data_IF_688940642089
#
_entry.id   IF_688940642089
#
_cell.length_a   1.000
_cell.length_b   1.000
_cell.length_c   1.000
_cell.angle_alpha   90.00
_cell.angle_beta   90.00
_cell.angle_gamma   90.00
#
_symmetry.space_group_name_H-M   'P 1'
#
loop_
_entity.id
_entity.type
_entity.pdbx_description
1 polymer ?
#
# COMPACT_ATOMS: atom_id res chain seq x y z
N UNK A 1 -5.96 -23.43 1.42
CA UNK A 1 -5.20 -22.25 1.47
C UNK A 1 -6.00 -21.41 1.06
N UNK A 2 -6.14 -20.05 1.68
CA UNK A 2 -6.97 -18.88 1.03
C UNK A 2 -6.82 -18.33 -0.32
N UNK A 3 -7.28 -18.03 -1.45
CA UNK A 3 -7.40 -17.47 -2.69
C UNK A 3 -6.23 -16.51 -2.74
N UNK A 4 -6.42 -14.87 -1.24
CA UNK A 4 -5.53 -14.24 -1.51
C UNK A 4 -3.82 -14.82 -1.04
N UNK A 5 -3.48 -15.73 -0.24
CA UNK A 5 -2.50 -16.07 -0.15
C UNK A 5 -1.78 -17.03 -1.44
N UNK A 6 -2.61 -17.79 -2.12
CA UNK A 6 -1.91 -18.50 -3.48
C UNK A 6 -1.87 -17.65 -4.56
N UNK A 7 -2.20 -16.12 -4.36
CA UNK A 7 -2.31 -14.98 -5.10
C UNK A 7 -0.91 -14.03 -4.82
N UNK A 8 -0.21 -14.62 -3.70
CA UNK A 8 1.34 -14.11 -3.22
C UNK A 8 1.29 -12.49 -2.24
N UNK A 9 -0.38 -12.12 -1.75
CA UNK A 9 -0.44 -11.21 -1.61
C UNK A 9 -0.27 -11.43 0.42
N UNK A 10 0.86 -10.84 0.86
CA UNK A 10 1.15 -10.79 1.94
C UNK A 10 -0.15 -10.37 3.35
N UNK A 11 -0.39 -10.52 4.43
CA UNK A 11 -1.44 -10.61 5.31
C UNK A 11 -1.92 -8.50 5.58
N UNK A 12 -0.56 -7.91 5.41
CA UNK A 12 -0.70 -6.37 6.00
C UNK A 12 -1.49 -5.94 4.40
N UNK A 13 -1.00 -6.28 3.23
CA UNK A 13 -1.53 -6.34 1.86
C UNK A 13 -2.86 -6.23 1.85
N UNK A 14 -3.63 -7.91 2.06
CA UNK A 14 -5.17 -8.07 2.80
C UNK A 14 -6.07 -6.95 3.23
N UNK A 15 -5.34 -6.98 4.41
CA UNK A 15 -6.23 -5.83 5.22
C UNK A 15 -5.79 -4.64 5.25
N UNK A 16 -4.80 -4.28 4.29
CA UNK A 16 -4.83 -2.52 3.46
C UNK A 16 -6.00 -2.37 2.59
N UNK A 17 -6.13 -3.65 1.72
CA UNK A 17 -7.29 -3.85 0.62
C UNK A 17 -8.37 -3.57 1.51
N UNK A 18 -8.78 -4.54 1.87
CA UNK A 18 -10.23 -4.77 2.66
C UNK A 18 -10.42 -3.80 3.29
N UNK A 19 -9.87 -2.93 4.15
CA UNK A 19 -9.77 -1.51 5.02
C UNK A 19 -10.32 -0.74 3.69
N UNK A 20 -9.73 -0.43 2.69
CA UNK A 20 -9.73 0.40 1.73
C UNK A 20 -11.45 0.19 1.21
N UNK A 21 -11.61 -0.54 1.14
CA UNK A 21 -13.26 -1.24 0.55
C UNK A 21 -14.34 -1.09 1.53
N UNK A 22 -14.31 -1.00 2.69
CA UNK A 22 -14.89 -0.55 3.80
C UNK A 22 -14.85 1.04 4.31
N UNK A 23 -13.86 1.40 3.98
CA UNK A 23 -14.05 2.84 3.79
C UNK A 23 -14.86 3.73 2.60
N UNK A 24 -14.73 2.97 1.51
CA UNK A 24 -15.27 3.36 0.58
C UNK A 24 -17.01 2.92 0.48
N UNK A 25 -17.62 1.72 1.39
CA UNK A 25 -18.85 2.16 2.09
C UNK A 25 -19.18 2.55 2.94
N UNK A 26 -18.39 3.61 3.28
CA UNK A 26 -18.87 4.69 4.48
C UNK A 26 -19.62 5.65 3.90
N UNK A 27 -20.81 6.20 5.02
CA UNK A 27 -21.41 7.20 4.07
C UNK A 27 -20.22 8.51 3.99
N UNK A 28 -20.53 9.27 3.26
CA UNK A 28 -19.86 10.35 3.11
C UNK A 28 -19.24 11.03 4.09
N UNK A 29 -19.89 11.35 4.96
CA UNK A 29 -19.52 12.57 6.05
C UNK A 29 -18.29 12.33 6.61
N UNK A 30 -18.59 11.12 7.10
CA UNK A 30 -17.47 9.80 7.94
C UNK A 30 -16.37 9.41 7.03
N UNK A 31 -16.91 9.60 5.63
CA UNK A 31 -15.53 8.98 4.49
C UNK A 31 -14.45 9.74 4.46
N UNK A 32 -14.83 11.39 4.54
CA UNK A 32 -13.92 12.67 4.40
C UNK A 32 -12.70 12.32 5.33
N UNK A 33 -13.02 11.93 6.36
CA UNK A 33 -12.14 11.98 7.68
C UNK A 33 -11.46 10.46 7.68
N UNK A 34 -11.87 9.22 6.87
CA UNK A 34 -11.14 8.08 6.58
C UNK A 34 -10.34 8.25 5.40
N UNK A 35 -10.40 8.63 4.27
CA UNK A 35 -9.97 9.21 3.35
C UNK A 35 -7.85 9.24 3.38
N UNK A 36 -7.97 9.97 4.91
CA UNK A 36 -6.73 10.63 4.91
C UNK A 36 -6.04 9.81 5.13
N UNK A 37 -6.71 8.87 5.04
CA UNK A 37 -5.15 7.15 5.97
C UNK A 37 -4.45 6.75 5.15
N UNK A 38 -5.07 7.03 3.57
CA UNK A 38 -4.43 6.34 2.78
C UNK A 38 -3.76 6.57 1.86
N UNK A 39 -3.32 8.27 1.68
CA UNK A 39 -2.51 8.98 1.04
C UNK A 39 -1.34 8.99 1.86
N UNK A 40 0.27 8.47 1.12
CA UNK A 40 1.56 8.43 1.86
C UNK A 40 2.16 8.75 0.45
N UNK A 41 2.91 9.72 0.59
CA UNK A 41 3.83 10.14 -1.03
C UNK A 41 5.05 10.33 -0.05
N UNK A 42 5.57 9.19 0.30
CA UNK A 42 6.27 8.43 0.61
C UNK A 42 7.78 8.07 -0.90
N UNK A 43 8.75 7.94 -0.64
CA UNK A 43 10.22 7.57 -1.12
C UNK A 43 10.79 6.66 -0.56
N UNK A 44 10.41 4.96 -1.84
CA UNK A 44 11.42 4.33 -1.34
C UNK A 44 12.74 3.96 -1.70
N UNK A 45 14.07 3.86 -0.81
CA UNK A 45 15.12 4.05 -1.80
C UNK A 45 15.90 2.45 -1.59
N UNK A 46 16.20 2.03 -2.02
CA UNK A 46 17.01 0.76 -2.23
C UNK A 46 18.26 1.02 -1.88
N UNK A 47 19.05 0.75 -0.79
CA UNK A 47 20.19 1.00 -0.43
C UNK A 47 21.41 -0.54 -0.55
N UNK A 48 22.48 -0.22 -1.44
CA UNK A 48 23.09 -1.80 -1.13
C UNK A 48 24.63 -1.28 -1.14
N UNK A 49 25.51 -1.56 -0.55
CA UNK A 49 26.88 -1.53 -0.55
C UNK A 49 27.13 0.27 0.00
N UNK A 50 26.39 1.11 0.60
CA UNK A 50 26.50 2.29 0.95
C UNK A 50 26.07 3.12 -0.43
N UNK A 51 25.80 2.87 -1.26
CA UNK A 51 25.15 3.60 -2.59
C UNK A 51 23.89 3.49 -2.70
N UNK A 52 22.73 4.54 -3.28
CA UNK A 52 21.25 4.45 -3.36
C UNK A 52 21.42 3.81 -4.87
N UNK A 53 21.16 2.45 -5.23
CA UNK A 53 20.74 1.79 -6.37
C UNK A 53 19.35 2.05 -7.14
N UNK A 54 18.16 2.25 -6.19
CA UNK A 54 17.05 2.36 -6.75
C UNK A 54 16.32 3.46 -5.92
N UNK A 55 15.59 4.79 -6.05
CA UNK A 55 14.85 5.41 -5.68
C UNK A 55 13.26 4.96 -6.07
N UNK A 56 12.38 4.52 -5.61
CA UNK A 56 10.94 4.58 -6.42
C UNK A 56 10.26 5.20 -5.34
N UNK A 57 9.18 6.06 -6.19
CA UNK A 57 7.93 6.84 -5.13
C UNK A 57 7.27 5.95 -5.09
N UNK A 58 6.59 5.55 -3.65
CA UNK A 58 5.47 5.02 -3.66
C UNK A 58 3.97 5.31 -3.76
N UNK A 59 4.00 6.09 -4.71
CA UNK A 59 2.52 6.73 -5.14
C UNK A 59 2.34 5.85 -6.29
N UNK A 60 3.27 5.72 -6.92
CA UNK A 60 3.35 5.42 -8.43
C UNK A 60 2.57 3.91 -8.58
N UNK A 61 2.84 3.03 -7.46
CA UNK A 61 2.72 1.55 -7.53
C UNK A 61 3.52 0.41 -7.75
N UNK A 62 4.32 1.16 -8.03
CA UNK A 62 5.51 0.37 -8.79
C UNK A 62 5.77 -0.51 -7.84
N UNK A 63 5.87 -1.87 -7.67
CA UNK A 63 6.16 -2.74 -6.59
C UNK A 63 8.00 -2.68 -6.75
N UNK A 64 8.67 -2.25 -5.88
CA UNK A 64 10.17 -2.48 -5.69
C UNK A 64 10.39 -4.01 -5.92
N UNK A 65 10.46 -4.87 -6.98
CA UNK A 65 10.98 -6.33 -6.81
C UNK A 65 12.57 -5.92 -6.65
N UNK A 66 12.95 -6.41 -5.33
CA UNK A 66 14.49 -6.78 -4.89
C UNK A 66 14.91 -7.55 -5.47
#
# INVERSE_FOLDING_TARGET
>A
MSAWKKAGISVNKYFTISAKTLTKALKPELQAKATRRYISEVKVQHIKNGEVVKTVDLTSGKELKL
#
